data_IF_120934794131
#
_entry.id   IF_120934794131
#
_cell.length_a   1.000
_cell.length_b   1.000
_cell.length_c   1.000
_cell.angle_alpha   90.00
_cell.angle_beta   90.00
_cell.angle_gamma   90.00
#
_symmetry.space_group_name_H-M   'P 1'
#
loop_
_entity.id
_entity.type
_entity.pdbx_description
1 polymer ?
#
# COMPACT_ATOMS: atom_id res chain seq x y z
N UNK A 1 -24.63 -6.35 -8.81
CA UNK A 1 -25.57 -7.12 -9.80
C UNK A 1 -24.42 -7.87 -10.67
N UNK A 2 -23.22 -7.80 -10.67
CA UNK A 2 -22.50 -8.38 -11.25
C UNK A 2 -21.46 -9.53 -10.36
N UNK A 3 -21.07 -10.95 -11.44
CA UNK A 3 -21.36 -11.61 -10.99
C UNK A 3 -21.61 -12.35 -10.07
N UNK A 4 -22.28 -12.94 -9.94
CA UNK A 4 -23.49 -13.74 -8.56
C UNK A 4 -22.71 -14.79 -8.07
N UNK A 5 -22.10 -15.61 -8.82
CA UNK A 5 -21.37 -16.61 -8.47
C UNK A 5 -20.11 -16.48 -7.63
N UNK A 6 -19.38 -15.19 -8.20
CA UNK A 6 -18.30 -14.69 -7.41
C UNK A 6 -18.61 -14.21 -5.90
N UNK A 7 -19.86 -13.83 -5.92
CA UNK A 7 -20.15 -13.09 -4.63
C UNK A 7 -20.13 -14.24 -3.42
N UNK A 8 -20.94 -15.38 -3.94
CA UNK A 8 -21.46 -16.97 -3.54
C UNK A 8 -19.91 -17.27 -2.93
N UNK A 9 -19.06 -17.31 -3.90
CA UNK A 9 -17.55 -17.94 -3.81
C UNK A 9 -16.37 -17.18 -2.47
N UNK A 10 -17.24 -15.77 -2.71
CA UNK A 10 -16.59 -14.89 -1.16
C UNK A 10 -16.33 -15.71 0.07
N UNK A 11 -14.85 -15.60 0.66
CA UNK A 11 -15.14 -16.02 2.09
C UNK A 11 -14.50 -15.46 2.97
N UNK A 12 -14.39 -14.96 4.08
CA UNK A 12 -14.08 -13.70 4.69
C UNK A 12 -12.56 -14.64 5.49
N UNK A 13 -12.11 -13.52 5.62
CA UNK A 13 -10.43 -13.99 6.33
C UNK A 13 -10.93 -14.34 7.77
N UNK A 14 -9.92 -15.58 7.83
CA UNK A 14 -10.04 -15.95 10.03
C UNK A 14 -9.84 -14.73 10.29
N UNK A 15 -10.58 -15.20 11.98
CA UNK A 15 -9.84 -14.06 13.04
C UNK A 15 -8.40 -13.98 12.90
N UNK A 16 -7.68 -13.06 13.18
CA UNK A 16 -6.42 -12.47 13.44
C UNK A 16 -6.23 -12.02 14.79
N UNK A 17 -5.07 -12.38 15.40
CA UNK A 17 -4.25 -11.49 16.60
C UNK A 17 -3.34 -10.67 16.16
N UNK A 18 -3.47 -9.43 17.07
CA UNK A 18 -2.47 -8.53 16.98
C UNK A 18 -1.09 -9.11 16.39
N UNK A 19 -0.31 -8.89 15.86
CA UNK A 19 0.95 -9.08 14.87
C UNK A 19 0.80 -10.32 13.83
N UNK A 20 -0.10 -10.69 13.66
CA UNK A 20 -0.68 -11.92 12.52
C UNK A 20 -0.70 -10.64 10.98
N UNK A 21 -0.35 -11.31 10.15
CA UNK A 21 -0.53 -10.44 8.62
C UNK A 21 -1.19 -11.80 7.55
N UNK A 22 -1.52 -10.91 6.97
CA UNK A 22 -2.49 -11.82 5.71
C UNK A 22 -1.84 -11.33 4.12
N UNK A 23 -1.57 -12.60 3.69
CA UNK A 23 -0.97 -11.77 2.15
C UNK A 23 -1.69 -12.80 1.27
N UNK A 24 -2.22 -12.15 0.44
CA UNK A 24 -2.71 -12.63 -0.88
C UNK A 24 -2.02 -11.98 -2.79
N UNK A 25 -2.22 -13.03 -3.55
CA UNK A 25 -1.95 -12.56 -4.68
C UNK A 25 -2.60 -11.07 -5.57
N UNK A 26 -2.19 -10.14 -5.66
CA UNK A 26 -2.82 -9.56 -6.42
C UNK A 26 -3.96 -9.45 -7.16
N UNK A 27 -3.75 -10.70 -7.80
CA UNK A 27 -5.35 -10.59 -9.01
C UNK A 27 -6.58 -11.25 -8.28
N UNK A 28 -6.43 -11.59 -6.70
CA UNK A 28 -7.26 -11.88 -6.02
C UNK A 28 -8.16 -11.15 -5.81
N UNK A 29 -9.57 -11.46 -6.34
CA UNK A 29 -10.90 -10.31 -6.19
C UNK A 29 -11.09 -10.48 -4.43
N UNK A 30 -11.14 -9.03 -4.52
CA UNK A 30 -11.60 -8.75 -3.34
C UNK A 30 -12.29 -7.78 -2.47
N UNK A 31 -13.03 -7.61 -1.41
CA UNK A 31 -13.63 -6.33 -0.85
C UNK A 31 -13.66 -6.55 0.02
N UNK A 32 -14.36 -5.34 0.62
CA UNK A 32 -14.41 -5.10 2.50
C UNK A 32 -15.77 -5.70 2.57
N UNK A 33 -15.92 -6.47 3.21
CA UNK A 33 -17.62 -7.62 4.07
C UNK A 33 -18.01 -5.88 4.77
N UNK A 34 -19.53 -5.66 4.47
CA UNK A 34 -20.55 -5.19 5.05
C UNK A 34 -20.21 -5.23 6.60
N UNK A 35 -19.68 -4.53 7.09
CA UNK A 35 -19.84 -4.64 9.23
C UNK A 35 -21.00 -3.84 9.10
N UNK A 36 -22.46 -4.10 9.74
CA UNK A 36 -23.28 -3.23 10.63
C UNK A 36 -22.63 -2.71 11.96
N UNK A 37 -22.96 -1.85 12.49
CA UNK A 37 -22.46 -0.83 13.83
C UNK A 37 -20.71 -1.10 13.99
N UNK A 38 -20.18 -0.74 13.11
CA UNK A 38 -18.55 -1.10 13.22
C UNK A 38 -18.08 0.17 14.38
N UNK A 39 -17.96 -0.57 15.37
CA UNK A 39 -16.97 0.67 16.31
C UNK A 39 -15.37 0.55 16.19
N UNK A 40 -15.08 2.65 16.31
CA UNK A 40 -14.12 2.72 15.80
C UNK A 40 -13.37 2.56 14.16
N UNK A 41 -11.97 2.73 13.95
CA UNK A 41 -11.88 2.47 12.38
C UNK A 41 -11.33 1.35 12.09
N UNK A 42 -11.90 1.24 11.18
CA UNK A 42 -10.81 0.83 9.98
C UNK A 42 -9.77 0.92 9.50
N UNK A 43 -8.39 0.58 9.63
CA UNK A 43 -7.67 1.10 8.64
C UNK A 43 -6.94 0.15 7.83
N UNK A 44 -6.49 0.20 6.87
CA UNK A 44 -5.21 -0.72 6.18
C UNK A 44 -3.95 -0.23 5.51
N UNK A 45 -3.40 -0.80 5.94
CA UNK A 45 -1.79 -0.61 4.93
C UNK A 45 -1.24 -1.64 3.76
N UNK A 46 -1.49 -1.02 2.45
CA UNK A 46 -0.64 -1.87 1.67
C UNK A 46 1.01 -2.26 1.80
N UNK A 47 1.30 -3.46 1.40
CA UNK A 47 2.73 -3.35 2.05
C UNK A 47 3.25 -4.16 0.78
N UNK A 48 3.52 -3.95 -0.47
CA UNK A 48 3.72 -4.96 -1.53
C UNK A 48 4.91 -5.74 -1.27
N UNK A 49 5.14 -6.99 -1.83
CA UNK A 49 6.06 -7.96 -2.11
C UNK A 49 6.17 -7.77 -3.41
N UNK A 50 6.79 -7.44 -3.98
CA UNK A 50 7.15 -6.99 -5.20
C UNK A 50 8.89 -7.84 -5.79
N UNK A 51 8.78 -8.81 -6.80
CA UNK A 51 9.77 -9.01 -7.20
C UNK A 51 10.87 -8.22 -7.49
N UNK A 52 12.08 -8.46 -7.61
CA UNK A 52 13.30 -7.65 -7.80
C UNK A 52 13.27 -8.27 -8.95
N UNK A 53 12.77 -7.01 -9.95
CA UNK A 53 13.24 -7.06 -11.92
C UNK A 53 13.20 -5.63 -12.11
N UNK A 54 13.63 -5.49 -13.48
CA UNK A 54 14.12 -4.15 -13.95
C UNK A 54 12.75 -3.00 -13.93
N UNK A 55 11.83 -3.49 -14.11
CA UNK A 55 10.49 -2.86 -14.36
C UNK A 55 10.05 -2.02 -12.31
N UNK A 56 10.82 -2.83 -11.75
CA UNK A 56 9.78 -2.76 -10.12
C UNK A 56 11.17 -1.77 -9.90
N UNK A 57 12.34 -1.82 -10.03
CA UNK A 57 13.46 -0.78 -10.23
C UNK A 57 13.33 0.11 -10.89
N UNK A 58 13.18 0.52 -11.87
CA UNK A 58 12.57 1.37 -12.52
C UNK A 58 11.49 2.56 -12.16
N UNK A 59 10.59 1.80 -11.35
CA UNK A 59 9.29 2.49 -10.47
C UNK A 59 10.01 2.74 -9.19
N UNK A 60 10.45 2.60 -8.52
CA UNK A 60 11.49 2.33 -7.20
C UNK A 60 11.82 3.85 -7.15
N UNK A 61 12.93 3.78 -8.49
CA UNK A 61 13.45 5.27 -8.71
C UNK A 61 11.97 6.17 -9.06
N UNK A 62 11.05 6.53 -9.72
CA UNK A 62 9.88 7.11 -10.01
C UNK A 62 9.31 7.61 -8.34
N UNK A 63 8.95 6.04 -7.89
CA UNK A 63 8.51 6.93 -6.48
C UNK A 63 9.62 7.62 -5.57
N UNK A 64 10.97 7.49 -5.76
CA UNK A 64 11.98 7.87 -4.93
C UNK A 64 11.94 9.63 -5.75
N UNK A 65 12.23 9.65 -6.60
CA UNK A 65 12.02 11.06 -7.38
C UNK A 65 10.46 11.57 -7.07
N UNK A 66 9.26 11.20 -6.91
CA UNK A 66 8.15 11.72 -6.20
C UNK A 66 8.03 12.37 -5.44
N UNK A 67 8.43 11.24 -4.40
CA UNK A 67 8.61 11.59 -2.65
C UNK A 67 9.61 12.77 -2.38
N UNK A 68 10.82 12.98 -2.91
CA UNK A 68 11.87 14.27 -2.48
C UNK A 68 11.27 15.32 -3.31
N UNK A 69 9.95 15.69 -4.56
CA UNK A 69 9.00 16.68 -4.86
C UNK A 69 8.18 16.92 -4.31
N UNK A 70 7.68 15.67 -3.07
CA UNK A 70 6.76 15.74 -2.26
C UNK A 70 5.53 15.99 -3.28
N UNK A 71 5.15 15.10 -4.49
CA UNK A 71 4.39 14.23 -5.00
C UNK A 71 3.73 13.11 -5.32
N UNK A 72 2.86 12.60 -5.89
CA UNK A 72 2.35 11.70 -5.68
C UNK A 72 2.88 10.23 -6.67
N UNK A 73 3.59 9.21 -6.54
CA UNK A 73 3.71 8.30 -7.87
C UNK A 73 2.65 8.08 -9.26
N UNK A 74 3.30 8.26 -10.49
CA UNK A 74 2.60 8.80 -11.93
C UNK A 74 1.38 7.85 -11.73
N UNK A 75 1.23 6.45 -10.70
CA UNK A 75 -0.17 5.89 -11.19
C UNK A 75 -0.90 5.90 -9.72
N UNK A 76 -0.92 6.53 -9.31
CA UNK A 76 -1.65 7.30 -7.98
C UNK A 76 -2.43 7.97 -8.65
N UNK A 77 -3.93 8.84 -7.95
CA UNK A 77 -4.38 10.10 -8.24
C UNK A 77 -3.46 11.25 -7.52
N UNK A 78 -3.29 12.24 -8.46
CA UNK A 78 -2.59 13.33 -7.30
C UNK A 78 -2.95 13.68 -6.09
N UNK A 79 -2.43 13.80 -5.01
CA UNK A 79 -2.60 14.66 -4.27
C UNK A 79 -2.08 15.14 -3.13
N UNK A 80 -1.94 16.55 -3.43
CA UNK A 80 -1.40 17.53 -3.44
C UNK A 80 -1.65 17.75 -1.76
N UNK A 81 -2.92 17.81 -0.97
CA UNK A 81 -3.02 17.64 0.10
C UNK A 81 -1.64 17.38 1.30
N UNK A 82 -1.42 16.77 1.23
CA UNK A 82 0.55 16.22 1.79
C UNK A 82 1.46 16.90 2.01
N UNK A 83 1.14 17.19 0.85
CA UNK A 83 2.59 18.74 0.36
C UNK A 83 3.21 19.38 1.45
N UNK A 84 2.09 20.25 1.86
CA UNK A 84 2.16 21.52 2.65
C UNK A 84 2.07 20.76 4.49
N UNK A 85 1.81 19.34 4.70
CA UNK A 85 1.68 18.80 5.89
C UNK A 85 3.17 18.79 6.75
N UNK A 86 3.13 19.64 7.75
CA UNK A 86 4.19 20.40 9.03
C UNK A 86 4.58 18.56 9.11
N UNK A 87 3.78 17.45 9.44
CA UNK A 87 3.95 16.00 10.15
C UNK A 87 4.77 15.12 8.56
N UNK A 88 5.30 15.81 7.69
CA UNK A 88 5.42 15.18 6.13
C UNK A 88 6.49 13.94 6.68
N UNK A 89 6.32 12.97 5.92
CA UNK A 89 8.04 12.29 6.21
C UNK A 89 8.64 12.66 5.24
N UNK A 90 9.81 12.37 5.36
CA UNK A 90 10.70 12.83 3.98
C UNK A 90 12.28 11.68 3.86
N UNK A 91 12.83 11.64 2.82
CA UNK A 91 13.68 11.10 2.63
C UNK A 91 15.23 10.73 4.20
N UNK A 92 15.20 12.09 4.92
CA UNK A 92 15.84 12.07 5.86
C UNK A 92 15.49 11.13 6.80
N UNK A 93 13.92 10.96 7.33
CA UNK A 93 13.32 10.10 8.14
C UNK A 93 13.69 8.48 8.13
N UNK A 94 14.25 8.04 6.49
CA UNK A 94 14.15 6.79 6.36
C UNK A 94 15.55 6.08 6.88
N UNK A 95 14.54 5.22 7.65
CA UNK A 95 15.96 4.22 8.24
C UNK A 95 16.62 3.59 6.96
N UNK A 96 17.72 2.76 7.23
CA UNK A 96 18.94 2.08 6.59
C UNK A 96 17.93 0.74 5.64
N UNK A 97 16.77 -0.40 5.93
CA UNK A 97 16.02 -0.38 5.49
C UNK A 97 14.97 0.47 4.11
N UNK A 98 14.70 1.43 4.57
CA UNK A 98 13.69 2.32 3.75
C UNK A 98 14.19 2.67 2.67
N UNK A 99 16.07 3.63 3.35
CA UNK A 99 16.81 3.91 2.22
C UNK A 99 17.21 2.45 1.26
N UNK A 100 17.41 1.57 1.60
CA UNK A 100 17.96 0.39 0.61
C UNK A 100 16.70 0.00 -0.02
N UNK A 101 15.45 -0.19 0.07
CA UNK A 101 14.05 -0.21 -0.38
C UNK A 101 13.96 0.71 -1.64
N UNK A 102 14.55 1.92 -1.55
CA UNK A 102 14.12 3.25 -2.18
C UNK A 102 15.62 3.16 -3.57
N UNK A 103 16.51 2.25 -3.63
CA UNK A 103 17.97 2.46 -4.06
C UNK A 103 18.70 3.49 -3.46
N UNK A 104 18.92 3.86 -2.04
CA UNK A 104 19.43 4.61 -1.71
C UNK A 104 20.70 4.90 -1.06
N UNK A 105 20.80 3.29 -0.56
CA UNK A 105 22.00 2.80 0.47
C UNK A 105 23.14 2.04 -0.56
N UNK A 106 24.25 1.77 -0.61
CA UNK A 106 24.94 0.89 -0.89
C UNK A 106 25.12 -0.32 0.43
#
# INVERSE_FOLDING_TARGET
KWHPLLIKALSSIPALNAGDSVWWHCDVIHSVAPVENQQGWGNVMYIPAAPMCEKNLAYAQKVKAALARGASPGDFPREDYETDWEGRFTLEDLNVHGKRALGMAD
#
